data_IF_268423321349
#
_entry.id   IF_268423321349
#
_cell.length_a   1.000
_cell.length_b   1.000
_cell.length_c   1.000
_cell.angle_alpha   90.00
_cell.angle_beta   90.00
_cell.angle_gamma   90.00
#
_symmetry.space_group_name_H-M   'P 1'
#
loop_
_entity.id
_entity.type
_entity.pdbx_description
1 polymer ?
#
# COMPACT_ATOMS: atom_id res chain seq x y z
N UNK A 1 -3.85 66.86 -47.63
CA UNK A 1 -3.95 65.57 -47.77
C UNK A 1 -2.50 64.41 -47.05
N UNK A 2 -3.17 63.79 -46.13
CA UNK A 2 -1.92 62.70 -45.68
C UNK A 2 -2.76 61.67 -44.57
N UNK A 3 -3.03 60.54 -45.08
CA UNK A 3 -3.90 59.37 -44.90
C UNK A 3 -2.83 58.49 -43.59
N UNK A 4 -3.15 59.02 -42.80
CA UNK A 4 -2.84 57.51 -41.27
C UNK A 4 -3.42 56.34 -41.51
N UNK A 5 -2.92 55.70 -41.93
CA UNK A 5 -3.44 54.07 -41.93
C UNK A 5 -3.05 53.42 -40.24
N UNK A 6 -3.85 53.63 -39.65
CA UNK A 6 -3.99 52.81 -38.07
C UNK A 6 -3.88 51.47 -38.87
N UNK A 7 -3.00 50.37 -38.76
CA UNK A 7 -3.03 49.09 -38.66
C UNK A 7 -3.69 48.67 -36.80
N UNK A 8 -5.00 48.16 -37.34
CA UNK A 8 -5.63 47.54 -35.79
C UNK A 8 -4.61 46.35 -35.65
N UNK A 9 -4.01 46.07 -34.17
CA UNK A 9 -3.79 45.22 -33.88
C UNK A 9 -4.97 44.05 -33.38
N UNK A 10 -4.59 42.77 -33.98
CA UNK A 10 -5.85 41.66 -33.60
C UNK A 10 -5.59 41.51 -32.36
N UNK A 11 -6.39 41.74 -31.36
CA UNK A 11 -6.15 41.21 -29.82
C UNK A 11 -6.95 39.48 -29.89
N UNK A 12 -6.25 38.90 -30.53
CA UNK A 12 -6.90 37.79 -30.27
C UNK A 12 -6.05 36.60 -30.52
N UNK A 13 -5.02 36.86 -29.19
CA UNK A 13 -4.24 35.77 -28.62
C UNK A 13 -4.46 35.31 -27.25
N UNK A 14 -5.62 35.27 -26.54
CA UNK A 14 -5.41 34.98 -25.46
C UNK A 14 -5.34 33.01 -25.08
N UNK A 15 -4.03 33.11 -25.03
CA UNK A 15 -3.29 31.23 -25.06
C UNK A 15 -4.39 31.27 -23.58
N UNK A 16 -5.47 30.69 -23.54
CA UNK A 16 -5.96 29.78 -22.27
C UNK A 16 -6.41 28.65 -23.04
N UNK A 17 -5.20 27.81 -23.32
CA UNK A 17 -5.03 26.26 -23.44
C UNK A 17 -5.27 25.97 -21.48
N UNK A 18 -7.05 25.96 -20.99
CA UNK A 18 -6.96 25.26 -19.56
C UNK A 18 -6.24 24.02 -19.72
N UNK A 19 -4.80 23.73 -19.07
CA UNK A 19 -4.44 22.64 -19.11
C UNK A 19 -5.34 21.69 -18.15
N UNK A 20 -5.78 20.45 -18.73
CA UNK A 20 -6.91 19.79 -18.26
C UNK A 20 -5.88 18.01 -17.27
N UNK A 21 -6.34 17.70 -16.57
CA UNK A 21 -6.10 17.20 -15.86
C UNK A 21 -5.22 15.79 -16.42
N UNK A 22 -5.88 15.13 -17.58
CA UNK A 22 -5.36 14.09 -18.68
C UNK A 22 -3.54 14.58 -18.93
N UNK A 23 -3.84 15.70 -19.56
CA UNK A 23 -2.54 16.38 -19.67
C UNK A 23 -1.28 16.59 -18.92
N UNK A 24 -1.89 17.28 -17.60
CA UNK A 24 -1.00 16.99 -16.69
C UNK A 24 -0.30 15.63 -16.29
N UNK A 25 -1.18 14.69 -16.30
CA UNK A 25 -1.15 13.14 -16.39
C UNK A 25 -0.32 12.61 -17.14
N UNK A 26 -0.49 12.48 -18.62
CA UNK A 26 0.49 12.34 -19.38
C UNK A 26 1.90 12.93 -19.44
N UNK A 27 1.89 14.47 -19.38
CA UNK A 27 2.90 15.01 -19.37
C UNK A 27 3.99 14.25 -17.80
N UNK A 28 3.72 14.28 -16.87
CA UNK A 28 4.29 13.49 -15.73
C UNK A 28 4.51 11.76 -15.89
N UNK A 29 3.60 11.28 -16.89
CA UNK A 29 3.96 9.60 -16.86
C UNK A 29 5.16 10.07 -18.23
N UNK A 30 5.16 10.47 -19.21
CA UNK A 30 6.27 10.89 -20.16
C UNK A 30 7.80 11.24 -19.76
N UNK A 31 7.52 12.37 -19.07
CA UNK A 31 8.64 13.00 -18.56
C UNK A 31 8.84 12.03 -16.82
N UNK A 32 8.10 11.91 -15.72
CA UNK A 32 8.60 11.75 -14.78
C UNK A 32 8.75 9.86 -14.98
N UNK A 33 7.92 9.28 -15.47
CA UNK A 33 8.28 7.71 -15.36
C UNK A 33 9.41 7.47 -15.92
N UNK A 34 9.26 7.69 -17.45
CA UNK A 34 10.89 7.13 -18.20
C UNK A 34 11.85 8.21 -18.26
N UNK A 35 11.96 9.21 -17.36
CA UNK A 35 12.77 10.02 -17.88
C UNK A 35 13.97 10.08 -16.06
N UNK A 36 12.55 9.79 -14.85
CA UNK A 36 13.83 9.32 -14.18
C UNK A 36 13.77 7.44 -13.87
N UNK A 37 13.55 6.86 -14.72
CA UNK A 37 14.09 5.32 -14.65
C UNK A 37 15.63 5.66 -16.06
N UNK A 38 15.23 6.65 -16.65
CA UNK A 38 16.40 6.14 -17.95
C UNK A 38 17.49 7.18 -17.43
N UNK A 39 17.63 8.04 -16.06
CA UNK A 39 18.75 8.97 -15.64
C UNK A 39 19.06 8.19 -14.49
N UNK A 40 18.69 7.33 -13.84
CA UNK A 40 18.57 6.52 -12.34
C UNK A 40 19.31 5.25 -12.90
N UNK A 41 18.99 4.60 -14.44
CA UNK A 41 19.76 3.35 -15.24
C UNK A 41 20.81 4.01 -15.36
N UNK A 42 21.21 5.19 -16.04
CA UNK A 42 22.74 5.59 -16.69
C UNK A 42 23.59 6.21 -15.69
N UNK A 43 22.81 6.60 -14.25
CA UNK A 43 24.12 6.80 -13.41
C UNK A 43 24.39 5.32 -12.46
N UNK A 44 23.54 4.36 -12.90
CA UNK A 44 24.05 2.83 -11.87
C UNK A 44 24.48 2.23 -12.61
N UNK A 45 25.15 2.52 -14.16
CA UNK A 45 25.60 1.94 -15.03
C UNK A 45 24.78 0.60 -15.40
N UNK A 46 23.22 0.52 -15.68
CA UNK A 46 22.81 -0.21 -15.76
C UNK A 46 22.21 0.01 -17.29
N UNK A 47 22.19 -1.16 -17.95
CA UNK A 47 22.20 -0.88 -19.73
C UNK A 47 20.62 -1.86 -19.49
N UNK A 48 19.25 -1.28 -19.53
CA UNK A 48 18.07 -2.26 -20.08
C UNK A 48 17.55 -0.87 -21.15
N UNK A 49 16.80 -2.22 -22.21
CA UNK A 49 15.95 -1.79 -23.24
C UNK A 49 14.43 -1.28 -22.10
N UNK A 50 13.74 0.20 -22.28
CA UNK A 50 12.97 0.53 -21.33
C UNK A 50 11.57 0.00 -22.31
N UNK A 51 11.80 0.12 -23.75
CA UNK A 51 10.78 -0.54 -24.57
C UNK A 51 10.30 -2.52 -24.47
N UNK A 52 11.11 -2.74 -24.07
CA UNK A 52 11.26 -4.18 -23.90
C UNK A 52 10.43 -4.88 -22.59
N UNK A 53 11.30 -3.87 -21.59
CA UNK A 53 11.31 -4.12 -20.38
C UNK A 53 10.10 -3.73 -19.60
N UNK A 54 8.87 -2.67 -20.06
CA UNK A 54 8.16 -2.03 -19.46
C UNK A 54 6.90 -1.88 -20.56
N UNK A 55 7.14 -2.00 -21.49
CA UNK A 55 5.96 -2.19 -22.95
C UNK A 55 5.85 -3.70 -22.63
N UNK A 56 3.70 -3.76 -22.82
CA UNK A 56 3.33 -4.59 -23.14
C UNK A 56 2.76 -4.46 -24.57
N UNK A 57 2.31 -5.77 -25.19
CA UNK A 57 2.11 -5.64 -26.00
C UNK A 57 0.81 -5.31 -27.01
N UNK A 58 -0.13 -4.64 -25.73
CA UNK A 58 -1.27 -3.57 -26.11
C UNK A 58 -0.84 -2.14 -25.52
N UNK A 59 0.31 -2.16 -25.94
CA UNK A 59 0.84 -0.78 -25.88
C UNK A 59 0.99 0.23 -24.38
N UNK A 60 0.19 -0.62 -23.36
CA UNK A 60 0.03 -0.18 -22.32
C UNK A 60 1.76 -0.15 -21.36
N UNK A 61 1.59 0.01 -20.04
CA UNK A 61 3.06 0.70 -19.22
C UNK A 61 2.51 -0.20 -18.13
N UNK A 62 4.02 -1.10 -17.69
CA UNK A 62 3.96 -2.53 -16.81
C UNK A 62 4.76 -1.56 -15.48
N UNK A 63 4.61 -1.80 -14.62
CA UNK A 63 5.20 -1.58 -13.31
C UNK A 63 6.02 -2.72 -12.69
N UNK A 64 5.22 -4.21 -13.29
CA UNK A 64 5.67 -5.51 -12.80
C UNK A 64 7.72 -5.60 -13.00
N UNK A 65 8.18 -4.83 -13.73
CA UNK A 65 9.62 -4.55 -13.02
C UNK A 65 10.22 -3.93 -12.47
N UNK A 66 9.80 -2.94 -11.99
CA UNK A 66 9.96 -2.05 -10.78
C UNK A 66 10.29 -2.81 -9.56
N UNK A 67 9.93 -3.95 -9.25
CA UNK A 67 9.89 -5.15 -8.26
C UNK A 67 11.54 -6.07 -9.05
N UNK A 68 12.05 -5.67 -7.98
CA UNK A 68 13.78 -6.45 -8.11
C UNK A 68 14.88 -5.19 -8.86
N UNK A 69 14.34 -4.15 -9.52
CA UNK A 69 15.03 -3.55 -9.69
C UNK A 69 16.26 -2.53 -8.90
N UNK A 70 15.50 -2.14 -7.43
CA UNK A 70 16.64 -1.68 -6.55
C UNK A 70 17.76 -2.48 -6.48
N UNK A 71 17.49 -3.91 -6.57
CA UNK A 71 18.99 -5.07 -6.69
C UNK A 71 19.90 -4.57 -7.36
N UNK A 72 19.48 -4.72 -8.74
CA UNK A 72 19.60 -4.37 -9.89
C UNK A 72 20.67 -3.41 -10.27
N UNK A 73 20.08 -2.12 -10.06
CA UNK A 73 20.73 -1.05 -9.72
C UNK A 73 21.87 -1.35 -9.07
N UNK A 74 21.62 -1.38 -7.66
CA UNK A 74 23.07 -1.58 -6.65
C UNK A 74 23.85 -2.45 -7.66
N UNK A 75 23.24 -3.32 -7.77
CA UNK A 75 24.37 -4.63 -8.08
C UNK A 75 25.31 -3.40 -9.47
N UNK A 76 24.92 -2.87 -10.66
CA UNK A 76 25.66 -2.36 -11.46
C UNK A 76 26.56 -1.46 -10.77
N UNK A 77 25.89 -0.62 -10.13
CA UNK A 77 26.60 0.39 -9.25
C UNK A 77 27.86 -0.22 -8.41
N UNK A 78 27.76 -1.70 -7.98
CA UNK A 78 28.59 -2.31 -7.47
C UNK A 78 30.02 -2.84 -8.47
N UNK A 79 29.54 -3.26 -9.27
CA UNK A 79 30.54 -3.82 -10.88
C UNK A 79 31.05 -2.94 -11.34
N UNK A 80 30.73 -1.79 -10.99
CA UNK A 80 31.34 -0.72 -11.34
C UNK A 80 32.31 0.42 -10.06
N UNK A 81 32.54 -0.41 -9.58
CA UNK A 81 33.20 0.10 -8.09
C UNK A 81 32.76 1.20 -7.20
N UNK A 82 31.18 1.80 -7.56
CA UNK A 82 30.23 2.97 -7.11
C UNK A 82 29.33 2.88 -6.18
N UNK A 83 29.12 1.70 -5.81
CA UNK A 83 28.14 0.78 -4.44
C UNK A 83 28.66 1.93 -3.48
N UNK A 84 28.23 2.39 -2.28
CA UNK A 84 28.35 3.51 -1.31
C UNK A 84 28.76 4.98 -1.89
N UNK A 85 29.17 5.09 -2.78
CA UNK A 85 29.55 6.68 -3.44
C UNK A 85 28.42 7.49 -3.05
N UNK A 86 28.55 8.34 -2.34
CA UNK A 86 28.02 9.70 -1.79
C UNK A 86 27.84 10.44 -3.00
N UNK A 87 28.89 10.70 -4.22
CA UNK A 87 28.39 11.46 -5.19
C UNK A 87 27.09 11.15 -5.97
N UNK A 88 27.70 9.64 -6.55
CA UNK A 88 26.25 9.06 -7.04
C UNK A 88 24.72 9.28 -6.27
N UNK A 89 24.91 8.29 -5.01
CA UNK A 89 23.84 8.60 -3.60
C UNK A 89 23.37 9.74 -3.80
N UNK A 90 23.85 11.15 -3.91
CA UNK A 90 23.48 12.45 -3.71
C UNK A 90 22.74 12.71 -5.23
N UNK A 91 23.08 12.37 -6.14
CA UNK A 91 22.29 12.69 -7.26
C UNK A 91 21.13 12.23 -7.57
N UNK A 92 21.15 10.75 -7.11
CA UNK A 92 20.11 9.87 -7.05
C UNK A 92 19.01 10.39 -6.21
N UNK A 93 19.55 10.78 -4.99
CA UNK A 93 18.30 11.58 -3.78
C UNK A 93 17.97 12.86 -4.36
N UNK A 94 18.95 13.32 -5.33
CA UNK A 94 18.10 14.38 -5.86
C UNK A 94 17.25 14.91 -6.75
N UNK A 95 17.23 13.53 -7.81
CA UNK A 95 16.09 13.40 -8.97
C UNK A 95 14.93 12.69 -7.97
N UNK A 96 15.18 12.04 -6.81
CA UNK A 96 13.75 11.07 -6.37
C UNK A 96 13.63 12.29 -5.33
N UNK A 97 13.88 13.57 -5.23
CA UNK A 97 13.17 14.40 -4.25
C UNK A 97 12.60 15.18 -5.01
N UNK A 98 13.00 15.83 -6.37
CA UNK A 98 12.34 16.59 -7.07
C UNK A 98 11.26 15.62 -8.11
N UNK A 99 11.52 14.97 -8.55
CA UNK A 99 10.33 13.72 -8.64
C UNK A 99 9.28 14.02 -7.84
N UNK A 100 9.53 14.10 -6.61
CA UNK A 100 8.79 13.87 -5.18
C UNK A 100 7.87 14.97 -4.77
N UNK A 101 8.49 16.19 -5.52
CA UNK A 101 7.77 17.73 -5.39
C UNK A 101 7.12 17.30 -6.47
N UNK A 102 7.09 17.63 -7.52
CA UNK A 102 6.39 17.06 -8.64
C UNK A 102 5.42 16.51 -9.09
N UNK A 103 4.99 15.87 -7.70
CA UNK A 103 3.76 14.71 -7.38
C UNK A 103 3.24 15.05 -6.15
N UNK A 104 3.43 16.55 -5.49
CA UNK A 104 2.75 16.92 -4.49
C UNK A 104 1.31 17.61 -5.32
N UNK A 105 0.14 17.26 -4.23
CA UNK A 105 -0.99 17.35 -4.24
C UNK A 105 -1.19 18.99 -4.56
N UNK A 106 -1.59 19.45 -5.85
CA UNK A 106 -1.85 21.26 -6.17
C UNK A 106 -3.40 21.33 -6.11
N UNK A 107 -3.19 22.27 -5.32
CA UNK A 107 -4.29 22.79 -4.19
C UNK A 107 -4.96 24.66 -5.04
N UNK A 108 -6.07 24.60 -5.06
CA UNK A 108 -6.62 26.50 -5.32
C UNK A 108 -5.76 27.33 -3.89
N UNK A 109 -5.87 28.37 -4.21
CA UNK A 109 -5.23 29.62 -3.45
C UNK A 109 -6.02 29.18 -2.03
N UNK A 110 -7.05 28.51 -1.82
CA UNK A 110 -8.01 28.32 -0.36
C UNK A 110 -7.34 27.01 0.11
N UNK A 111 -6.97 26.03 -0.18
CA UNK A 111 -5.76 25.14 0.31
C UNK A 111 -6.81 23.93 0.56
N UNK A 112 -8.00 23.74 0.39
CA UNK A 112 -9.13 23.39 0.36
C UNK A 112 -9.36 22.52 -1.05
N UNK A 113 -9.50 23.30 -1.82
CA UNK A 113 -10.08 22.60 -3.56
C UNK A 113 -9.09 22.19 -4.31
N UNK A 114 -9.12 20.66 -5.07
CA UNK A 114 -7.92 20.56 -5.76
C UNK A 114 -8.05 21.05 -6.69
N UNK A 115 -6.62 21.30 -7.67
CA UNK A 115 -6.94 22.24 -9.11
C UNK A 115 -7.52 20.92 -9.87
N UNK A 116 -7.26 20.15 -9.80
CA UNK A 116 -7.06 18.84 -11.09
C UNK A 116 -8.40 17.37 -10.39
N UNK A 117 -9.92 17.52 -10.97
CA UNK A 117 -10.32 16.05 -10.84
C UNK A 117 -9.92 15.02 -11.74
N UNK A 118 -9.14 13.99 -10.98
CA UNK A 118 -9.00 12.62 -12.08
C UNK A 118 -9.89 11.44 -11.93
N UNK A 119 -9.79 11.06 -13.09
CA UNK A 119 -10.32 9.46 -13.38
C UNK A 119 -9.74 8.30 -12.22
N UNK A 120 -9.67 7.08 -12.05
CA UNK A 120 -9.32 6.26 -11.65
C UNK A 120 -8.19 5.98 -12.09
N UNK A 121 -8.36 5.70 -14.12
CA UNK A 121 -6.73 5.71 -14.77
C UNK A 121 -5.64 6.60 -14.34
N UNK A 122 -6.12 7.73 -14.21
CA UNK A 122 -5.45 8.58 -14.37
C UNK A 122 -4.39 8.56 -12.70
N UNK A 123 -5.62 8.56 -11.42
CA UNK A 123 -4.83 8.16 -10.35
C UNK A 123 -4.12 7.39 -9.91
N UNK A 124 -4.38 6.31 -11.06
CA UNK A 124 -3.41 4.54 -10.86
C UNK A 124 -2.03 5.53 -11.63
N UNK A 125 -1.90 6.32 -13.01
CA UNK A 125 -1.17 6.16 -13.04
C UNK A 125 0.11 7.56 -12.40
N UNK A 126 -0.71 8.34 -11.51
CA UNK A 126 0.71 9.22 -10.59
C UNK A 126 1.13 7.96 -9.26
N UNK A 127 -0.20 7.09 -8.98
CA UNK A 127 0.55 6.42 -8.23
C UNK A 127 1.43 5.16 -8.50
N UNK A 128 1.80 5.23 -10.00
CA UNK A 128 2.21 4.06 -10.35
C UNK A 128 4.11 5.13 -9.96
N UNK A 129 3.99 6.55 -10.47
CA UNK A 129 5.32 7.35 -10.51
C UNK A 129 5.71 7.47 -8.83
N UNK A 130 4.76 7.20 -7.64
CA UNK A 130 4.78 7.75 -6.56
C UNK A 130 5.61 6.36 -6.12
N UNK A 131 5.24 4.69 -6.71
CA UNK A 131 5.70 3.96 -6.50
C UNK A 131 7.53 3.96 -7.15
N UNK A 132 7.74 4.40 -8.52
CA UNK A 132 8.75 4.50 -8.70
C UNK A 132 9.57 5.17 -8.12
N UNK A 133 9.41 6.69 -7.39
CA UNK A 133 10.23 7.34 -6.52
C UNK A 133 10.87 6.60 -5.28
N UNK A 134 9.57 5.50 -4.51
CA UNK A 134 9.46 4.30 -4.11
C UNK A 134 10.99 3.62 -3.93
N UNK A 135 11.04 2.98 -5.46
CA UNK A 135 11.82 2.38 -5.69
C UNK A 135 13.19 2.93 -5.77
N UNK A 136 13.21 3.80 -6.39
CA UNK A 136 14.77 4.48 -6.12
C UNK A 136 14.93 4.98 -4.66
N UNK A 137 14.11 5.28 -3.58
CA UNK A 137 14.31 5.04 -2.51
C UNK A 137 14.70 3.84 -1.81
N UNK A 138 14.02 2.46 -2.20
CA UNK A 138 14.80 1.06 -1.79
C UNK A 138 16.14 1.19 -2.23
N UNK A 139 16.51 1.54 -3.37
CA UNK A 139 17.63 1.58 -4.20
C UNK A 139 18.76 1.96 -3.25
N UNK A 140 18.71 3.78 -2.57
CA UNK A 140 19.70 4.34 -1.97
C UNK A 140 19.73 3.41 -0.50
N UNK A 141 18.61 2.95 -0.09
CA UNK A 141 19.28 2.47 1.27
C UNK A 141 19.74 1.04 1.05
N UNK A 142 20.30 0.29 -0.15
CA UNK A 142 20.88 -0.90 -0.32
C UNK A 142 22.61 -0.26 -0.18
N UNK A 143 22.62 0.57 -0.56
CA UNK A 143 24.21 1.60 -0.46
C UNK A 143 24.33 1.72 1.11
N UNK A 144 23.15 1.98 2.27
CA UNK A 144 23.60 2.45 3.34
C UNK A 144 23.58 1.23 4.01
N UNK A 145 23.16 -0.08 3.42
CA UNK A 145 23.54 -1.53 4.38
C UNK A 145 24.44 -1.79 3.88
N UNK A 146 25.69 -1.15 3.35
CA UNK A 146 26.91 -1.92 2.56
C UNK A 146 28.19 -2.36 4.38
N UNK A 147 28.97 -3.62 3.92
CA UNK A 147 29.80 -3.44 4.79
C UNK A 147 30.85 -2.41 4.93
N UNK A 148 31.26 -1.60 5.53
CA UNK A 148 31.62 -0.72 5.79
C UNK A 148 31.60 1.05 5.33
N UNK A 149 30.64 0.65 5.13
CA UNK A 149 29.34 2.17 4.84
C UNK A 149 29.35 2.74 6.29
N UNK A 150 30.48 3.58 6.56
CA UNK A 150 30.40 4.45 7.66
C UNK A 150 28.95 6.35 7.51
N UNK A 151 27.97 6.10 8.27
CA UNK A 151 26.86 6.65 8.69
C UNK A 151 27.53 7.87 10.02
N UNK A 152 28.36 8.92 9.72
CA UNK A 152 28.52 9.50 10.98
C UNK A 152 27.50 10.66 11.03
N UNK A 153 26.88 10.56 12.05
CA UNK A 153 26.02 11.97 11.90
C UNK A 153 26.62 13.44 11.12
N UNK A 154 27.69 13.71 11.18
CA UNK A 154 28.21 14.58 10.35
C UNK A 154 28.19 14.70 8.79
N UNK A 155 28.49 13.43 8.35
CA UNK A 155 27.94 13.05 6.75
C UNK A 155 26.81 13.07 6.41
N UNK A 156 25.82 12.72 7.73
CA UNK A 156 24.14 13.09 6.70
C UNK A 156 23.66 11.62 6.46
N UNK A 157 24.17 10.87 5.84
CA UNK A 157 23.67 9.69 4.99
C UNK A 157 23.46 8.99 6.19
N UNK A 158 22.04 7.92 5.75
CA UNK A 158 21.78 6.83 6.84
C UNK A 158 20.07 7.01 6.45
N UNK A 159 19.66 5.92 6.96
CA UNK A 159 18.13 5.84 6.54
C UNK A 159 17.30 7.10 6.94
N UNK A 160 17.03 7.44 7.74
CA UNK A 160 16.50 8.73 7.86
C UNK A 160 16.69 9.54 7.35
N UNK A 161 17.92 10.13 6.61
CA UNK A 161 17.92 10.70 5.93
C UNK A 161 16.90 10.17 4.19
N UNK A 162 17.14 9.30 4.26
CA UNK A 162 16.30 8.94 2.57
C UNK A 162 14.75 8.91 2.87
N UNK A 163 14.15 8.62 4.12
CA UNK A 163 12.83 8.70 4.83
C UNK A 163 12.53 10.03 4.79
N UNK A 164 13.43 11.21 5.37
CA UNK A 164 13.02 12.16 5.67
C UNK A 164 13.01 13.42 3.95
N UNK A 165 13.61 12.78 2.97
CA UNK A 165 13.68 13.37 1.56
C UNK A 165 12.65 12.40 0.95
N UNK A 166 11.68 11.47 0.74
CA UNK A 166 10.67 10.66 0.16
C UNK A 166 9.50 11.38 1.21
N UNK A 167 9.28 11.72 2.53
CA UNK A 167 8.57 10.69 2.74
C UNK A 167 7.77 12.60 3.23
N UNK A 168 8.81 13.32 2.93
CA UNK A 168 8.06 14.87 3.46
C UNK A 168 8.30 15.73 2.12
N UNK A 169 6.97 16.66 2.26
CA UNK A 169 6.08 17.57 3.30
C UNK A 169 4.65 16.86 3.55
N UNK A 170 3.82 16.74 4.29
CA UNK A 170 2.75 16.84 4.87
C UNK A 170 1.46 16.56 3.81
N UNK A 171 1.51 16.63 2.45
CA UNK A 171 0.96 16.20 1.70
C UNK A 171 0.86 14.77 0.47
N UNK A 172 -0.51 14.32 0.51
CA UNK A 172 -0.98 13.19 0.10
C UNK A 172 -0.69 13.20 -1.41
N UNK A 173 0.25 12.33 -1.99
CA UNK A 173 0.65 12.33 -3.16
C UNK A 173 -0.39 12.83 -4.31
N UNK A 174 -0.34 13.68 -5.46
CA UNK A 174 -1.14 13.89 -6.57
C UNK A 174 -2.50 12.56 -6.66
N UNK A 175 -3.28 13.28 -6.77
CA UNK A 175 -4.12 12.23 -6.77
C UNK A 175 -4.55 10.78 -6.00
N UNK A 176 -3.67 10.58 -4.86
CA UNK A 176 -3.91 9.54 -3.95
C UNK A 176 -5.20 10.41 -3.02
N UNK A 177 -5.99 11.10 -2.42
CA UNK A 177 -6.99 11.24 -1.85
C UNK A 177 -7.81 10.66 -2.59
N UNK A 178 -7.92 11.39 -4.14
CA UNK A 178 -8.94 10.76 -5.13
C UNK A 178 -9.15 9.20 -5.20
N UNK A 179 -7.93 8.50 -5.47
CA UNK A 179 -7.72 6.90 -5.74
C UNK A 179 -8.37 6.67 -4.91
N UNK A 180 -8.09 6.66 -3.75
CA UNK A 180 -9.06 6.21 -2.12
C UNK A 180 -10.36 5.99 -2.43
N UNK A 181 -11.38 6.95 -2.68
CA UNK A 181 -12.38 7.45 -2.94
C UNK A 181 -12.77 6.58 -3.61
N UNK A 182 -12.27 6.71 -5.45
CA UNK A 182 -12.64 6.40 -6.77
C UNK A 182 -12.59 4.46 -6.48
N UNK A 183 -12.02 4.11 -5.36
CA UNK A 183 -11.05 2.78 -4.94
C UNK A 183 -12.47 1.94 -4.29
N UNK A 184 -12.84 2.92 -3.52
CA UNK A 184 -13.83 2.65 -2.66
C UNK A 184 -15.34 2.35 -3.19
N UNK A 185 -15.47 3.29 -4.33
CA UNK A 185 -16.69 3.00 -4.83
C UNK A 185 -16.94 1.95 -5.77
N UNK A 186 -15.84 1.40 -6.69
CA UNK A 186 -15.39 0.43 -7.09
C UNK A 186 -15.65 -0.72 -6.40
N UNK A 187 -15.06 -0.70 -5.36
CA UNK A 187 -15.06 -2.10 -4.38
C UNK A 187 -16.75 -2.49 -3.88
N UNK A 188 -17.44 -1.60 -3.85
CA UNK A 188 -18.62 -1.46 -2.79
C UNK A 188 -19.61 -1.96 -4.57
N UNK A 189 -19.26 -1.45 -5.53
CA UNK A 189 -20.01 -1.79 -6.75
C UNK A 189 -19.48 -3.59 -7.74
N UNK A 190 -18.34 -3.78 -6.52
CA UNK A 190 -18.31 -5.03 -6.78
C UNK A 190 -18.57 -5.92 -5.54
N UNK A 191 -18.96 -5.33 -4.79
CA UNK A 191 -19.77 -6.56 -3.84
C UNK A 191 -18.89 -6.51 -2.59
N UNK A 192 -17.86 -5.89 -2.40
CA UNK A 192 -17.37 -6.00 -1.10
C UNK A 192 -17.63 -5.41 0.15
N UNK A 193 -17.56 -5.21 1.55
CA UNK A 193 -18.45 -5.29 2.74
C UNK A 193 -17.83 -4.41 3.11
N UNK A 194 -18.64 -3.40 3.78
CA UNK A 194 -18.28 -1.83 4.51
C UNK A 194 -17.53 -2.01 5.22
N UNK A 195 -17.60 -2.94 6.15
CA UNK A 195 -16.24 -3.10 7.05
C UNK A 195 -15.12 -3.39 6.95
N UNK A 196 -14.85 -4.44 5.43
CA UNK A 196 -13.87 -4.75 5.28
C UNK A 196 -12.94 -3.16 4.65
N UNK A 197 -13.76 -2.41 4.25
CA UNK A 197 -13.02 -0.75 3.89
C UNK A 197 -12.38 0.06 5.03
N UNK A 198 -12.99 -0.22 6.42
CA UNK A 198 -12.31 0.34 7.75
C UNK A 198 -11.06 -0.28 7.99
N UNK A 199 -11.06 -2.04 7.65
CA UNK A 199 -9.65 -2.47 7.42
C UNK A 199 -8.51 -2.05 6.40
N UNK A 200 -8.89 -1.52 5.39
CA UNK A 200 -7.80 -1.53 4.25
C UNK A 200 -7.13 0.39 4.64
N UNK A 201 -5.75 0.61 4.91
CA UNK A 201 -5.66 1.78 4.25
C UNK A 201 -5.50 2.12 2.79
N UNK A 202 -5.31 3.48 2.76
CA UNK A 202 -5.97 4.52 1.37
C UNK A 202 -4.71 3.31 0.15
N UNK A 203 -3.66 3.36 0.17
CA UNK A 203 -3.39 2.40 -1.04
C UNK A 203 -3.63 0.68 -0.86
N UNK A 204 -4.17 0.14 -0.11
CA UNK A 204 -4.97 -1.01 -0.08
C UNK A 204 -6.08 -1.38 -0.60
N UNK A 205 -6.77 0.04 -0.52
CA UNK A 205 -8.32 0.29 -1.20
C UNK A 205 -7.74 -0.04 -2.58
N UNK A 206 -6.58 1.05 -3.26
CA UNK A 206 -6.58 1.11 -4.41
C UNK A 206 -6.54 -0.08 -4.98
N UNK A 207 -4.74 -1.26 -4.18
CA UNK A 207 -5.00 -2.45 -5.06
C UNK A 207 -6.19 -3.38 -4.67
N UNK A 208 -7.27 -3.02 -3.63
CA UNK A 208 -7.94 -4.24 -3.22
C UNK A 208 -9.14 -3.91 -4.81
N UNK A 209 -9.23 -2.95 -4.95
CA UNK A 209 -10.04 -2.53 -6.51
C UNK A 209 -10.38 -3.25 -7.51
N UNK A 210 -8.73 -3.65 -7.51
CA UNK A 210 -8.07 -4.61 -8.99
C UNK A 210 -8.92 -6.16 -8.77
N UNK A 211 -8.97 -6.32 -7.38
CA UNK A 211 -9.09 -8.20 -7.19
C UNK A 211 -10.77 -8.24 -7.45
N UNK A 212 -11.12 -9.02 -8.26
CA UNK A 212 -12.56 -9.35 -8.73
C UNK A 212 -12.74 -10.75 -7.66
N UNK A 213 -13.86 -9.97 -7.04
CA UNK A 213 -14.88 -11.12 -5.83
C UNK A 213 -15.95 -11.86 -6.50
N UNK A 214 -16.18 -13.18 -5.99
CA UNK A 214 -17.33 -13.64 -6.27
C UNK A 214 -18.23 -13.16 -5.17
N UNK A 215 -19.54 -13.00 -5.32
CA UNK A 215 -20.40 -12.34 -4.25
C UNK A 215 -20.95 -13.17 -3.61
N UNK A 216 -20.81 -14.19 -2.71
CA UNK A 216 -21.08 -15.58 -1.90
C UNK A 216 -22.13 -15.37 -0.97
N UNK A 217 -22.16 -14.20 -0.52
CA UNK A 217 -23.31 -14.06 0.83
C UNK A 217 -23.95 -12.58 0.42
N UNK A 218 -25.01 -12.14 0.97
CA UNK A 218 -25.76 -10.86 1.14
C UNK A 218 -25.17 -10.24 2.49
N UNK A 219 -24.68 -8.39 1.69
CA UNK A 219 -23.73 -7.92 2.76
C UNK A 219 -24.70 -6.56 2.95
N UNK A 220 -26.09 -7.11 2.24
CA UNK A 220 -26.63 -5.41 2.54
C UNK A 220 -26.84 -5.15 4.31
N UNK A 221 -27.34 -5.89 4.81
CA UNK A 221 -27.15 -5.50 6.62
C UNK A 221 -25.94 -5.47 7.20
N UNK A 222 -24.81 -5.51 6.61
CA UNK A 222 -23.02 -4.90 6.88
C UNK A 222 -23.51 -3.60 7.51
N UNK A 223 -22.31 -2.85 8.75
CA UNK A 223 -22.13 -1.75 8.48
C UNK A 223 -20.63 -1.93 8.81
N UNK A 224 -20.27 -0.45 8.67
CA UNK A 224 -18.97 0.04 8.59
C UNK A 224 -18.25 -0.53 9.31
N UNK A 225 -18.11 -1.49 10.39
CA UNK A 225 -17.12 -2.18 11.06
C UNK A 225 -17.10 -3.89 11.34
N UNK A 226 -18.57 -4.61 11.39
CA UNK A 226 -19.17 -5.62 11.43
C UNK A 226 -19.48 -6.23 9.84
N UNK A 227 -18.82 -7.17 9.89
CA UNK A 227 -19.78 -8.00 8.69
C UNK A 227 -20.81 -8.96 9.16
N UNK A 228 -21.88 -8.38 9.03
CA UNK A 228 -23.12 -9.52 9.75
C UNK A 228 -23.48 -10.83 9.00
N UNK A 229 -22.57 -10.39 7.56
CA UNK A 229 -23.24 -11.63 6.56
C UNK A 229 -21.80 -13.14 6.57
N UNK A 230 -21.04 -12.43 7.43
CA UNK A 230 -20.25 -13.69 7.97
C UNK A 230 -20.40 -14.04 9.49
N UNK A 231 -20.92 -13.61 10.11
CA UNK A 231 -21.07 -13.84 12.05
C UNK A 231 -21.71 -15.14 11.73
N UNK A 232 -21.41 -16.08 12.83
CA UNK A 232 -22.31 -17.26 12.57
C UNK A 232 -23.21 -17.18 13.82
N UNK A 233 -24.76 -17.12 13.25
CA UNK A 233 -25.64 -17.29 14.53
C UNK A 233 -25.61 -18.51 14.98
N UNK A 234 -25.18 -18.33 16.31
CA UNK A 234 -24.93 -19.70 17.17
C UNK A 234 -26.50 -20.31 17.33
N UNK A 235 -27.34 -19.72 17.39
CA UNK A 235 -28.75 -20.49 17.67
C UNK A 235 -29.15 -21.37 16.23
N UNK A 236 -28.62 -20.79 15.16
CA UNK A 236 -29.12 -21.45 14.01
C UNK A 236 -27.14 -22.33 13.41
N UNK A 237 -26.61 -22.31 13.69
CA UNK A 237 -24.92 -23.27 13.01
C UNK A 237 -25.23 -24.27 13.80
N UNK A 238 -25.24 -25.04 12.22
CA UNK A 238 -25.20 -26.74 11.99
C UNK A 238 -24.16 -27.04 12.02
N UNK A 239 -23.36 -27.59 12.05
CA UNK A 239 -21.73 -28.05 11.30
C UNK A 239 -22.39 -29.07 10.27
N UNK A 240 -21.42 -28.99 9.09
CA UNK A 240 -21.66 -29.96 7.86
C UNK A 240 -21.88 -31.28 8.01
N UNK A 241 -21.59 -32.12 9.03
CA UNK A 241 -21.57 -32.97 9.14
C UNK A 241 -22.59 -33.65 10.13
N UNK A 242 -23.33 -32.47 10.49
CA UNK A 242 -24.98 -32.85 11.05
C UNK A 242 -26.14 -33.35 9.94
N UNK A 243 -26.74 -34.44 10.15
CA UNK A 243 -27.47 -34.46 9.54
C UNK A 243 -28.81 -34.31 10.04
N UNK A 244 -30.00 -34.63 9.81
CA UNK A 244 -31.39 -34.40 10.38
C UNK A 244 -31.43 -35.54 11.38
N UNK A 245 -30.88 -36.91 11.02
CA UNK A 245 -30.89 -37.83 12.30
C UNK A 245 -29.64 -37.91 13.16
N UNK A 246 -29.09 -36.86 12.91
CA UNK A 246 -28.06 -36.86 14.12
C UNK A 246 -28.19 -35.86 15.36
N UNK A 247 -28.29 -36.49 16.60
CA UNK A 247 -28.70 -35.74 17.71
C UNK A 247 -27.50 -35.65 18.62
N UNK A 248 -26.32 -35.51 18.17
CA UNK A 248 -25.34 -35.47 18.75
C UNK A 248 -24.83 -33.88 19.06
N UNK A 249 -24.48 -34.04 21.01
CA UNK A 249 -24.32 -32.94 21.13
C UNK A 249 -22.99 -31.91 20.79
N UNK A 250 -22.74 -30.73 21.13
CA UNK A 250 -21.42 -30.31 20.61
C UNK A 250 -20.40 -30.76 21.87
N UNK A 251 -19.43 -31.04 21.59
CA UNK A 251 -18.23 -31.40 22.32
C UNK A 251 -17.25 -29.98 22.51
N UNK A 252 -17.67 -29.56 23.77
CA UNK A 252 -16.87 -28.20 24.21
C UNK A 252 -15.79 -28.88 25.39
N UNK A 253 -14.95 -27.87 25.54
CA UNK A 253 -13.77 -27.96 26.25
C UNK A 253 -14.42 -26.94 27.50
N UNK A 254 -13.77 -27.27 28.71
CA UNK A 254 -14.36 -26.89 30.29
C UNK A 254 -13.38 -25.01 29.90
N UNK A 255 -14.43 -24.08 29.69
CA UNK A 255 -14.42 -23.11 29.76
C UNK A 255 -13.17 -22.30 30.82
N UNK A 256 -13.71 -22.62 32.22
CA UNK A 256 -13.21 -21.91 33.37
C UNK A 256 -12.02 -22.43 33.68
N UNK A 257 -11.83 -23.85 32.96
CA UNK A 257 -10.01 -24.48 33.06
C UNK A 257 -9.25 -24.03 32.04
N UNK A 258 -10.00 -23.50 31.30
CA UNK A 258 -8.87 -22.75 29.94
C UNK A 258 -8.33 -21.46 30.71
N UNK A 259 -9.77 -20.38 30.88
CA UNK A 259 -9.07 -19.30 31.43
C UNK A 259 -8.36 -19.81 33.08
N UNK A 260 -8.62 -20.51 33.73
CA UNK A 260 -7.26 -20.96 34.68
C UNK A 260 -6.15 -20.93 34.43
N UNK A 261 -6.04 -22.21 32.98
CA UNK A 261 -4.51 -22.23 32.49
C UNK A 261 -4.17 -21.00 31.66
N UNK A 262 -4.89 -20.49 31.17
CA UNK A 262 -4.04 -19.04 30.41
C UNK A 262 -3.33 -17.82 31.06
N UNK A 263 -4.15 -17.71 32.76
CA UNK A 263 -4.09 -16.72 33.79
C UNK A 263 -3.09 -17.24 33.97
N UNK A 264 -2.19 -18.81 33.76
CA UNK A 264 -1.22 -19.09 33.96
C UNK A 264 0.05 -18.80 33.39
N UNK A 265 -0.17 -18.06 32.66
CA UNK A 265 0.97 -17.86 31.47
C UNK A 265 1.00 -19.48 30.82
N UNK A 266 0.31 -20.42 30.82
CA UNK A 266 0.58 -21.46 30.55
C UNK A 266 0.40 -21.86 28.79
N UNK A 267 0.74 -22.53 27.77
CA UNK A 267 0.00 -23.22 26.65
C UNK A 267 -1.10 -24.31 26.99
N UNK A 268 -2.41 -23.70 27.40
CA UNK A 268 -3.61 -24.88 27.29
C UNK A 268 -3.57 -26.21 26.28
N UNK A 269 -3.21 -27.38 26.88
CA UNK A 269 -3.28 -28.01 25.97
C UNK A 269 -4.73 -29.14 26.45
N UNK A 270 -5.53 -29.32 25.55
CA UNK A 270 -6.52 -29.88 24.83
C UNK A 270 -6.29 -31.49 24.52
N UNK A 271 -6.88 -32.51 25.46
CA UNK A 271 -6.78 -33.76 25.01
C UNK A 271 -8.26 -34.46 24.96
N UNK A 272 -8.42 -35.24 23.85
CA UNK A 272 -9.53 -35.98 24.03
C UNK A 272 -9.40 -37.03 24.17
N UNK A 273 -10.22 -37.70 25.03
CA UNK A 273 -10.37 -39.08 25.89
C UNK A 273 -11.30 -39.92 25.18
N UNK A 274 -11.11 -41.48 25.58
CA UNK A 274 -11.85 -42.48 25.10
C UNK A 274 -13.27 -42.27 24.98
N UNK A 275 -13.95 -41.62 25.74
CA UNK A 275 -15.23 -41.20 25.89
C UNK A 275 -15.84 -40.06 24.75
N UNK A 276 -14.66 -39.32 23.98
CA UNK A 276 -15.07 -38.12 23.02
C UNK A 276 -15.01 -36.70 23.82
N UNK A 277 -14.80 -36.86 25.08
CA UNK A 277 -14.33 -35.70 25.71
C UNK A 277 -13.22 -35.17 25.29
N UNK A 278 -13.29 -33.80 25.57
CA UNK A 278 -12.25 -32.50 25.70
C UNK A 278 -11.90 -32.02 26.91
N UNK A 279 -10.40 -32.74 27.59
CA UNK A 279 -10.64 -32.42 28.96
C UNK A 279 -8.71 -31.09 28.94
N UNK A 280 -9.19 -30.43 30.07
CA UNK A 280 -7.73 -28.97 29.89
C UNK A 280 -6.55 -30.11 30.75
N UNK A 281 -5.08 -30.02 30.10
CA UNK A 281 -4.35 -30.54 30.46
C UNK A 281 -3.20 -29.30 31.04
N UNK A 282 -2.83 -29.59 32.10
CA UNK A 282 -1.67 -28.19 32.02
C UNK A 282 -0.09 -28.93 32.65
N UNK A 283 -0.02 -30.03 31.80
CA UNK A 283 1.66 -31.06 32.33
C UNK A 283 1.95 -30.56 31.11
N UNK A 284 3.69 -30.27 31.43
CA UNK A 284 4.31 -29.65 30.52
C UNK A 284 5.30 -30.31 29.60
N UNK A 285 5.15 -32.05 29.70
CA UNK A 285 5.56 -32.70 28.51
C UNK A 285 4.48 -33.89 28.11
N UNK A 286 3.81 -33.10 27.81
CA UNK A 286 2.26 -33.92 27.34
C UNK A 286 2.60 -33.50 25.76
N UNK A 287 2.99 -34.27 24.84
CA UNK A 287 2.98 -34.06 23.43
C UNK A 287 1.82 -33.51 22.75
N UNK A 288 1.74 -32.84 22.17
CA UNK A 288 0.92 -32.23 21.61
C UNK A 288 0.92 -31.79 19.93
N UNK A 289 0.06 -31.50 19.37
CA UNK A 289 -0.01 -30.64 17.86
C UNK A 289 -0.50 -29.69 18.23
N UNK A 290 0.14 -28.22 17.82
CA UNK A 290 -0.37 -26.65 17.79
C UNK A 290 -0.64 -26.90 16.62
N UNK A 291 -2.01 -26.06 17.02
CA UNK A 291 -3.61 -25.59 15.65
C UNK A 291 -3.44 -24.52 16.22
N UNK A 292 -2.96 -23.77 15.07
CA UNK A 292 -3.14 -21.83 15.40
C UNK A 292 -4.17 -22.10 13.91
N UNK A 293 -5.61 -21.68 14.61
CA UNK A 293 -6.23 -20.97 13.82
C UNK A 293 -6.31 -19.35 13.99
N UNK A 294 -5.72 -19.09 12.46
CA UNK A 294 -5.48 -17.93 12.49
C UNK A 294 -7.60 -16.95 11.94
N UNK A 295 -7.86 -16.29 12.47
CA UNK A 295 -8.99 -15.89 12.83
C UNK A 295 -8.78 -14.17 13.11
N UNK A 296 -8.87 -13.35 11.84
CA UNK A 296 -8.87 -12.49 12.00
C UNK A 296 -9.70 -11.32 13.02
N UNK A 297 -9.75 -11.19 13.90
CA UNK A 297 -11.24 -10.91 14.80
C UNK A 297 -9.83 -10.08 15.79
N UNK A 298 -10.01 -8.48 15.53
CA UNK A 298 -9.33 -7.39 16.76
C UNK A 298 -10.17 -7.76 17.98
N UNK A 299 -9.83 -8.45 19.02
CA UNK A 299 -10.42 -8.64 20.49
C UNK A 299 -9.83 -6.91 20.78
N UNK A 300 -10.36 -5.60 20.69
CA UNK A 300 -9.72 -4.68 21.44
C UNK A 300 -9.67 -4.72 23.11
N UNK A 301 -8.71 -5.24 23.44
CA UNK A 301 -8.29 -5.02 24.78
C UNK A 301 -8.48 -3.89 25.51
N UNK A 302 -9.62 -3.25 25.50
CA UNK A 302 -9.26 -2.11 26.64
C UNK A 302 -8.59 -2.62 27.53
N UNK A 303 -7.41 -2.09 28.28
CA UNK A 303 -6.64 -2.51 29.12
C UNK A 303 -7.32 -1.17 30.53
N UNK A 304 -8.24 -1.06 31.08
CA UNK A 304 -8.42 -0.45 31.84
C UNK A 304 -7.08 0.49 32.66
N UNK A 305 -6.69 1.85 32.54
CA UNK A 305 -5.24 2.29 33.24
C UNK A 305 -5.50 2.19 34.55
N UNK A 306 -4.25 1.71 35.46
CA UNK A 306 -4.37 1.56 37.19
C UNK A 306 -4.36 3.23 37.27
N UNK A 307 -5.79 2.80 38.40
CA UNK A 307 -6.00 4.27 39.10
C UNK A 307 -5.15 4.52 40.18
N UNK A 308 -4.23 5.31 39.93
CA UNK A 308 -3.31 5.92 40.68
C UNK A 308 -3.30 6.26 42.46
N UNK A 309 -3.19 5.81 43.30
CA UNK A 309 -3.09 6.00 44.99
C UNK A 309 -2.48 6.90 44.89
#
# INVERSE_FOLDING_TARGET
MSSVLQASVPTAWAWRNVVVASDKVAYLQAWLFFGVLTEVLHLCGLAIDLGTEFFLEDGSVSTAKLNGLPGRWFEAAAISGRAGDKVLMERILTIARHSHLMLSDERSEDGQTRIFKYSCAECRVLHSLDILVRTVGLHLLLHTYMPGFTTTEEEGWGRKRIERSLDWPHESPEGMGQVVDLARDKLEEQGWCKSEFYFLLGAQLAFASLLSRLRIRDHSSCDNIICHAYQTEESTYRTRHVDDECSCDFVGSDTDRLIAALSQKKVPKLVITDGLELEVVSENDYPYIALSHVCTSPVTLYAPLPSSK
#
